data_IF_836918903446
#
_entry.id   IF_836918903446
#
_cell.length_a   1.000
_cell.length_b   1.000
_cell.length_c   1.000
_cell.angle_alpha   90.00
_cell.angle_beta   90.00
_cell.angle_gamma   90.00
#
_symmetry.space_group_name_H-M   'P 1'
#
loop_
_entity.id
_entity.type
_entity.pdbx_description
1 polymer ?
#
# COMPACT_ATOMS: atom_id res chain seq x y z
N UNK A 1 -17.93 -22.70 33.28
CA UNK A 1 -17.78 -22.97 31.53
C UNK A 1 -16.61 -23.13 31.50
N UNK A 2 -16.54 -23.77 30.19
CA UNK A 2 -15.22 -23.88 29.51
C UNK A 2 -15.44 -22.81 28.55
N UNK A 3 -13.66 -22.02 28.65
CA UNK A 3 -13.74 -20.68 27.55
C UNK A 3 -13.27 -20.72 26.68
N UNK A 4 -13.68 -20.41 25.24
CA UNK A 4 -13.48 -20.36 23.91
C UNK A 4 -13.38 -19.29 23.04
N UNK A 5 -12.15 -19.13 22.33
CA UNK A 5 -11.97 -18.04 21.44
C UNK A 5 -11.84 -18.66 20.53
N UNK A 6 -12.08 -17.29 19.29
CA UNK A 6 -12.25 -17.14 17.95
C UNK A 6 -11.86 -15.63 17.40
N UNK A 7 -11.17 -15.45 16.54
CA UNK A 7 -11.00 -14.33 16.00
C UNK A 7 -11.40 -14.22 14.73
N UNK A 8 -11.98 -12.78 14.46
CA UNK A 8 -12.74 -12.13 12.79
C UNK A 8 -11.68 -11.08 12.77
N UNK A 9 -11.46 -11.17 11.36
CA UNK A 9 -10.89 -10.26 10.17
C UNK A 9 -11.99 -10.12 9.36
N UNK A 10 -13.13 -9.56 9.58
CA UNK A 10 -14.41 -9.10 8.67
C UNK A 10 -15.18 -7.90 9.06
N UNK A 11 -15.76 -7.85 7.57
CA UNK A 11 -16.71 -6.57 7.93
C UNK A 11 -18.35 -7.03 7.54
N UNK A 12 -18.11 -8.41 7.22
CA UNK A 12 -19.78 -9.02 7.42
C UNK A 12 -19.64 -10.31 7.42
N UNK A 13 -21.06 -10.61 8.59
CA UNK A 13 -20.90 -11.61 9.25
C UNK A 13 -21.62 -13.02 7.79
N UNK A 14 -20.99 -13.53 7.39
CA UNK A 14 -22.15 -14.81 6.73
C UNK A 14 -22.32 -15.88 7.05
N UNK A 15 -22.59 -16.74 6.42
CA UNK A 15 -22.62 -18.26 6.80
C UNK A 15 -21.48 -19.23 7.64
N UNK A 16 -20.65 -18.83 6.58
CA UNK A 16 -19.36 -19.30 7.36
C UNK A 16 -19.16 -19.00 8.90
N UNK A 17 -18.93 -17.97 9.02
CA UNK A 17 -18.87 -17.26 10.59
C UNK A 17 -19.75 -17.37 11.63
N UNK A 18 -21.26 -18.16 10.85
CA UNK A 18 -22.20 -17.97 11.94
C UNK A 18 -21.57 -19.64 12.39
N UNK A 19 -21.31 -20.68 11.27
CA UNK A 19 -21.06 -21.67 11.81
C UNK A 19 -20.15 -22.30 12.58
N UNK A 20 -18.84 -21.41 12.16
CA UNK A 20 -17.75 -21.39 13.63
C UNK A 20 -18.39 -20.85 14.81
N UNK A 21 -19.20 -19.84 14.73
CA UNK A 21 -19.64 -19.47 16.08
C UNK A 21 -20.68 -20.23 16.81
N UNK A 22 -21.01 -21.16 16.19
CA UNK A 22 -22.34 -22.19 16.53
C UNK A 22 -21.06 -23.55 16.88
N UNK A 23 -20.29 -23.84 16.26
CA UNK A 23 -19.31 -24.73 17.01
C UNK A 23 -18.58 -24.11 18.16
N UNK A 24 -17.95 -23.31 17.85
CA UNK A 24 -17.48 -22.68 19.54
C UNK A 24 -18.69 -22.57 20.51
N UNK A 25 -19.68 -22.50 20.25
CA UNK A 25 -20.98 -22.43 21.14
C UNK A 25 -21.32 -23.54 22.08
N UNK A 26 -21.12 -24.66 21.28
CA UNK A 26 -21.04 -25.93 21.30
C UNK A 26 -20.26 -26.59 22.76
N UNK A 27 -19.06 -25.52 22.70
CA UNK A 27 -17.76 -26.02 23.51
C UNK A 27 -17.40 -25.18 24.82
N UNK A 28 -18.19 -24.26 25.02
CA UNK A 28 -18.15 -23.42 25.80
C UNK A 28 -19.08 -21.74 25.57
N UNK A 29 -18.53 -20.96 27.01
CA UNK A 29 -18.75 -19.56 26.93
C UNK A 29 -18.04 -18.92 25.71
N UNK A 30 -18.38 -18.27 24.80
CA UNK A 30 -17.16 -17.48 23.89
C UNK A 30 -17.21 -16.14 23.80
N UNK A 31 -16.15 -15.76 24.02
CA UNK A 31 -14.93 -14.85 23.04
C UNK A 31 -14.80 -14.08 21.93
N UNK A 32 -15.06 -13.39 21.72
CA UNK A 32 -14.81 -13.38 19.95
C UNK A 32 -13.72 -11.72 19.82
N UNK A 33 -12.81 -11.88 19.41
CA UNK A 33 -11.24 -11.11 19.31
C UNK A 33 -11.90 -10.52 17.76
N UNK A 34 -11.51 -9.40 17.80
CA UNK A 34 -11.58 -8.14 16.24
C UNK A 34 -10.83 -8.02 16.54
N UNK A 35 -10.12 -7.59 15.04
CA UNK A 35 -8.62 -7.67 14.69
C UNK A 35 -8.68 -5.76 14.63
N UNK A 36 -7.57 -5.75 15.52
CA UNK A 36 -7.66 -3.71 14.85
C UNK A 36 -7.23 -3.31 13.19
N UNK A 37 -7.83 -2.28 13.46
CA UNK A 37 -7.65 -1.43 11.50
C UNK A 37 -6.21 -2.14 11.31
N UNK A 38 -5.11 -1.56 11.94
CA UNK A 38 -3.72 -1.53 11.86
C UNK A 38 -3.04 -2.96 10.99
N UNK A 39 -3.24 -4.16 12.09
CA UNK A 39 -3.60 -5.42 11.45
C UNK A 39 -4.16 -5.90 10.53
N UNK A 40 -5.42 -5.84 10.32
CA UNK A 40 -5.99 -5.82 8.87
C UNK A 40 -5.46 -5.44 7.52
N UNK A 41 -5.21 -4.02 7.77
CA UNK A 41 -4.14 -3.64 6.89
C UNK A 41 -2.75 -4.61 6.57
N UNK A 42 -2.17 -4.59 7.39
CA UNK A 42 -0.93 -5.32 7.76
C UNK A 42 -1.35 -7.17 6.80
N UNK A 43 -2.24 -7.66 7.13
CA UNK A 43 -2.72 -9.14 7.34
C UNK A 43 -3.02 -9.61 5.60
N UNK A 44 -4.28 -8.83 5.93
CA UNK A 44 -5.60 -9.26 4.65
C UNK A 44 -6.02 -8.39 3.93
N UNK A 45 -6.98 -7.75 4.44
CA UNK A 45 -7.64 -6.08 3.84
C UNK A 45 -7.78 -4.79 4.71
N UNK A 46 -7.83 -3.91 3.59
CA UNK A 46 -8.35 -2.69 4.34
C UNK A 46 -9.98 -2.70 5.09
N UNK A 47 -10.49 -2.30 6.18
CA UNK A 47 -11.41 -2.10 7.01
C UNK A 47 -12.23 -1.29 6.17
N UNK A 48 -13.60 -1.78 5.63
CA UNK A 48 -14.69 -0.88 5.54
C UNK A 48 -15.48 -0.61 6.38
N UNK A 49 -15.47 -1.23 7.50
CA UNK A 49 -16.32 -0.67 8.62
C UNK A 49 -14.93 -0.21 9.52
N UNK A 50 -15.50 0.84 10.67
CA UNK A 50 -14.54 1.12 11.57
C UNK A 50 -14.75 -0.42 12.24
N UNK A 51 -13.37 -0.68 13.29
CA UNK A 51 -13.37 -0.84 14.57
C UNK A 51 -14.73 -1.21 15.44
N UNK A 52 -14.85 -0.22 16.05
CA UNK A 52 -16.39 -0.25 16.91
C UNK A 52 -17.50 -0.49 15.99
N UNK A 53 -18.06 -0.77 14.82
CA UNK A 53 -19.04 -1.27 14.06
C UNK A 53 -18.79 -2.27 13.42
N UNK A 54 -17.40 -3.21 13.34
CA UNK A 54 -17.05 -4.33 13.72
C UNK A 54 -17.15 -5.55 14.89
N UNK A 55 -16.68 -4.80 15.79
CA UNK A 55 -17.44 -5.11 17.56
C UNK A 55 -19.08 -4.78 17.77
N UNK A 56 -19.99 -3.97 17.51
CA UNK A 56 -21.28 -3.73 17.48
C UNK A 56 -22.13 -4.64 16.71
N UNK A 57 -21.58 -5.37 15.44
CA UNK A 57 -21.81 -6.47 14.60
C UNK A 57 -21.82 -7.73 15.33
N UNK A 58 -20.52 -8.09 15.99
CA UNK A 58 -20.66 -9.34 16.63
C UNK A 58 -21.19 -9.50 18.17
N UNK A 59 -21.33 -8.38 18.62
CA UNK A 59 -21.62 -8.47 19.86
C UNK A 59 -23.47 -8.59 20.05
N UNK A 60 -23.99 -8.17 18.84
CA UNK A 60 -25.40 -8.55 18.73
C UNK A 60 -25.16 -10.04 18.33
N UNK A 61 -24.79 -10.78 18.42
CA UNK A 61 -24.80 -12.26 18.02
C UNK A 61 -25.52 -13.34 19.05
N UNK A 62 -25.95 -13.99 19.14
CA UNK A 62 -26.78 -14.77 20.58
C UNK A 62 -25.30 -15.97 20.87
N UNK A 63 -24.59 -16.07 19.82
CA UNK A 63 -23.73 -17.29 20.66
C UNK A 63 -22.33 -16.41 21.23
N UNK A 64 -22.25 -15.31 21.01
CA UNK A 64 -21.43 -14.32 21.56
C UNK A 64 -21.30 -13.84 23.12
N UNK A 65 -20.44 -14.08 24.17
CA UNK A 65 -20.75 -13.82 25.49
C UNK A 65 -19.58 -12.31 25.96
N UNK A 66 -18.49 -12.25 24.59
CA UNK A 66 -17.48 -11.43 25.06
C UNK A 66 -17.28 -10.96 23.65
N UNK A 67 -17.15 -9.61 23.78
CA UNK A 67 -15.93 -8.99 22.18
C UNK A 67 -14.77 -8.30 23.01
N UNK A 68 -13.89 -8.48 22.70
CA UNK A 68 -12.60 -7.88 22.82
C UNK A 68 -11.52 -7.49 21.45
N UNK A 69 -11.24 -6.84 21.38
CA UNK A 69 -10.15 -6.41 20.29
C UNK A 69 -9.35 -7.18 20.97
N UNK A 70 -8.79 -7.29 19.36
CA UNK A 70 -7.09 -8.17 19.47
C UNK A 70 -5.85 -7.41 18.44
N UNK A 71 -5.40 -6.51 19.52
CA UNK A 71 -4.39 -5.95 19.12
C UNK A 71 -3.26 -5.97 18.07
N UNK A 72 -2.95 -7.76 17.67
CA UNK A 72 -2.00 -8.24 16.90
C UNK A 72 -2.51 -9.08 16.43
N UNK A 73 -1.88 -9.45 14.97
CA UNK A 73 -2.81 -10.77 14.21
C UNK A 73 -1.49 -12.63 14.60
N UNK A 74 -1.11 -12.02 15.62
CA UNK A 74 -0.59 -13.07 16.47
C UNK A 74 -0.89 -13.33 17.93
N UNK A 75 -1.51 -14.25 18.35
CA UNK A 75 -2.39 -14.63 19.61
C UNK A 75 -2.03 -14.85 20.96
N UNK A 76 -0.59 -14.72 20.67
CA UNK A 76 0.18 -14.85 22.01
C UNK A 76 0.22 -14.15 23.21
N UNK A 77 -0.37 -12.76 22.87
CA UNK A 77 -0.80 -11.81 23.42
C UNK A 77 -2.29 -12.40 24.60
N UNK A 78 -3.13 -12.13 23.40
CA UNK A 78 -4.65 -12.15 23.63
C UNK A 78 -4.72 -13.94 24.50
N UNK A 79 -4.46 -14.83 24.30
CA UNK A 79 -4.01 -16.24 24.80
C UNK A 79 -3.54 -15.91 25.89
N UNK A 80 -2.29 -15.50 26.34
CA UNK A 80 -1.69 -15.31 27.72
C UNK A 80 -2.50 -14.25 28.48
N UNK A 81 -3.52 -13.58 28.04
CA UNK A 81 -4.48 -12.71 28.54
C UNK A 81 -5.85 -13.54 29.22
N UNK A 82 -6.28 -14.09 27.84
CA UNK A 82 -7.57 -14.76 28.40
C UNK A 82 -7.63 -16.40 28.95
N UNK A 83 -6.53 -16.69 28.44
CA UNK A 83 -6.56 -18.30 28.80
C UNK A 83 -7.34 -19.17 28.42
N UNK A 84 -7.68 -19.21 27.17
CA UNK A 84 -9.43 -19.81 27.00
C UNK A 84 -9.06 -21.19 27.01
N UNK A 85 -9.64 -22.48 27.34
CA UNK A 85 -9.41 -23.61 27.14
C UNK A 85 -9.60 -24.46 25.81
N UNK A 86 -10.61 -23.60 25.08
CA UNK A 86 -10.55 -23.93 23.54
C UNK A 86 -10.05 -22.61 22.87
N UNK A 87 -9.13 -22.58 21.46
CA UNK A 87 -9.33 -21.45 20.51
C UNK A 87 -10.28 -22.29 19.23
N UNK A 88 -11.00 -21.63 18.53
CA UNK A 88 -12.07 -22.05 17.64
C UNK A 88 -11.60 -21.44 16.41
N UNK A 89 -11.24 -21.82 15.22
CA UNK A 89 -10.62 -21.33 13.86
C UNK A 89 -10.69 -22.34 12.68
N UNK A 90 -11.12 -21.31 11.57
CA UNK A 90 -11.52 -22.49 10.26
C UNK A 90 -10.34 -23.27 9.66
N UNK A 91 -10.54 -24.44 8.81
CA UNK A 91 -9.37 -25.32 8.55
C UNK A 91 -8.16 -24.58 7.79
N UNK A 92 -8.80 -23.47 7.28
CA UNK A 92 -8.32 -22.77 5.46
C UNK A 92 -6.89 -21.94 6.01
N UNK A 93 -6.58 -21.72 6.76
CA UNK A 93 -5.06 -20.88 7.01
C UNK A 93 -3.89 -22.37 7.21
N UNK A 94 -3.90 -23.43 7.41
CA UNK A 94 -2.77 -24.13 7.33
C UNK A 94 -1.75 -24.14 6.24
N UNK A 95 -1.89 -23.70 5.18
CA UNK A 95 -0.83 -23.40 4.50
C UNK A 95 -0.37 -21.81 4.08
N UNK A 96 0.52 -21.46 3.43
CA UNK A 96 0.72 -20.13 2.77
C UNK A 96 1.11 -19.01 4.26
N UNK A 97 1.47 -17.59 4.38
CA UNK A 97 1.66 -17.19 4.94
C UNK A 97 0.88 -17.17 6.96
N UNK A 98 -0.20 -17.64 6.49
CA UNK A 98 -1.16 -17.44 7.32
C UNK A 98 -0.80 -18.60 8.48
N UNK A 99 0.02 -19.97 8.19
CA UNK A 99 0.93 -20.63 8.43
C UNK A 99 1.86 -20.79 9.78
N UNK A 100 2.14 -19.77 9.66
CA UNK A 100 2.92 -19.00 11.14
C UNK A 100 1.94 -18.24 11.92
N UNK A 101 0.61 -18.14 11.96
CA UNK A 101 0.07 -17.91 12.77
C UNK A 101 -0.93 -18.77 13.49
N UNK A 102 -1.03 -20.12 13.01
CA UNK A 102 -1.39 -21.35 13.34
C UNK A 102 -0.48 -21.61 14.40
N UNK A 103 0.96 -21.91 14.08
CA UNK A 103 2.01 -22.23 14.78
C UNK A 103 1.98 -21.51 16.03
N UNK A 104 1.72 -20.33 16.09
CA UNK A 104 1.98 -19.38 17.11
C UNK A 104 1.00 -19.94 18.32
N UNK A 105 -0.43 -20.04 17.90
CA UNK A 105 -2.06 -20.60 18.40
C UNK A 105 -1.39 -21.96 19.07
N UNK A 106 -0.69 -22.85 18.54
CA UNK A 106 -0.34 -24.05 18.77
C UNK A 106 0.82 -23.69 20.11
N UNK A 107 1.42 -23.02 19.71
CA UNK A 107 2.77 -22.49 20.71
C UNK A 107 2.30 -22.32 21.86
N UNK A 108 0.99 -21.33 21.99
CA UNK A 108 0.06 -20.17 22.77
C UNK A 108 -0.55 -20.98 23.87
N UNK A 109 -0.97 -22.04 23.39
CA UNK A 109 -2.05 -23.05 24.04
C UNK A 109 -1.06 -24.21 24.31
N UNK A 110 -0.29 -24.94 24.01
CA UNK A 110 0.15 -25.49 24.93
C UNK A 110 1.34 -24.88 26.08
N UNK A 111 1.24 -23.79 26.58
CA UNK A 111 2.18 -23.20 27.39
C UNK A 111 1.37 -23.49 28.90
N UNK A 112 -0.18 -24.11 28.47
CA UNK A 112 -1.53 -24.15 29.58
C UNK A 112 -2.56 -25.13 29.42
N UNK A 113 -1.74 -25.56 28.19
CA UNK A 113 -3.00 -27.09 27.97
C UNK A 113 -4.00 -26.84 27.71
N UNK A 114 -4.25 -25.53 26.42
CA UNK A 114 -5.36 -25.55 26.19
C UNK A 114 -5.63 -26.07 24.32
N UNK A 115 -6.45 -26.27 24.17
CA UNK A 115 -6.82 -26.51 22.60
C UNK A 115 -7.28 -26.03 21.07
N UNK A 116 -6.70 -26.14 20.29
CA UNK A 116 -6.98 -25.71 19.11
C UNK A 116 -7.77 -26.97 17.81
N UNK A 117 -9.11 -26.09 18.12
CA UNK A 117 -10.51 -26.65 17.49
C UNK A 117 -10.78 -25.82 15.67
N UNK A 118 -10.67 -27.20 14.88
CA UNK A 118 -10.23 -26.43 13.65
C UNK A 118 -11.68 -27.35 12.77
N UNK A 119 -12.85 -26.44 12.64
CA UNK A 119 -13.94 -27.07 12.24
C UNK A 119 -13.44 -27.11 10.69
N UNK A 120 -14.70 -27.85 9.94
CA UNK A 120 -14.27 -27.30 8.06
C UNK A 120 -14.42 -26.51 7.88
N UNK A 121 -14.00 -25.80 7.21
CA UNK A 121 -14.69 -23.99 6.57
C UNK A 121 -15.76 -24.63 5.67
N UNK A 122 -16.71 -23.09 5.63
CA UNK A 122 -17.89 -23.45 5.07
C UNK A 122 -17.35 -22.73 3.42
N UNK A 123 -17.15 -23.46 2.51
CA UNK A 123 -17.31 -22.80 1.30
C UNK A 123 -18.77 -23.35 0.53
N UNK A 124 -19.26 -22.19 0.32
CA UNK A 124 -20.64 -22.37 -0.72
C UNK A 124 -20.58 -20.90 -1.78
N UNK A 125 -21.56 -21.33 -2.54
CA UNK A 125 -21.85 -20.30 -3.76
C UNK A 125 -21.98 -18.66 -3.44
N UNK A 126 -22.71 -18.68 -2.00
CA UNK A 126 -23.22 -17.86 -1.32
C UNK A 126 -22.07 -17.10 -0.36
N UNK A 127 -21.38 -17.57 -0.08
CA UNK A 127 -20.41 -17.16 0.71
C UNK A 127 -19.32 -16.50 0.13
N UNK A 128 -18.69 -17.50 -1.07
CA UNK A 128 -17.72 -16.74 -2.08
C UNK A 128 -18.65 -15.85 -2.99
N UNK A 129 -19.67 -15.29 -3.04
CA UNK A 129 -20.38 -14.31 -3.55
C UNK A 129 -20.41 -12.74 -2.83
N UNK A 130 -20.23 -13.02 -1.47
CA UNK A 130 -19.84 -12.02 -0.56
C UNK A 130 -19.03 -11.87 -0.37
N UNK A 131 -17.98 -12.64 -0.11
CA UNK A 131 -16.28 -12.42 -0.17
C UNK A 131 -16.14 -11.16 -1.52
N UNK A 132 -15.95 -12.06 -2.49
CA UNK A 132 -16.10 -11.39 -4.08
C UNK A 132 -16.57 -9.90 -4.15
N UNK A 133 -17.85 -9.93 -3.36
CA UNK A 133 -18.90 -8.25 -3.49
C UNK A 133 -17.73 -7.38 -2.34
N UNK A 134 -17.48 -8.07 -1.50
CA UNK A 134 -16.63 -7.06 -0.50
C UNK A 134 -15.13 -6.84 -1.13
N UNK A 135 -14.79 -7.48 -2.04
CA UNK A 135 -13.08 -6.76 -2.88
C UNK A 135 -13.50 -5.89 -3.90
N UNK A 136 -15.00 -6.62 -4.27
CA UNK A 136 -15.28 -5.21 -5.51
C UNK A 136 -15.77 -3.83 -5.20
N UNK A 137 -16.16 -3.68 -4.12
CA UNK A 137 -16.63 -2.67 -3.40
C UNK A 137 -14.82 -1.89 -2.78
N UNK A 138 -13.78 -2.23 -2.63
CA UNK A 138 -13.15 -1.43 -2.67
C UNK A 138 -12.56 -1.75 -3.09
N UNK A 139 -12.64 -2.31 -4.99
CA UNK A 139 -12.22 -1.96 -5.71
C UNK A 139 -12.85 -0.23 -6.78
N UNK A 140 -13.96 -0.36 -6.21
CA UNK A 140 -14.53 0.90 -6.88
C UNK A 140 -14.06 2.24 -6.65
N UNK A 141 -13.99 3.33 -7.94
CA UNK A 141 -12.92 4.25 -7.75
C UNK A 141 -13.64 5.42 -6.51
N UNK A 142 -15.02 5.16 -5.79
CA UNK A 142 -14.95 6.21 -4.49
C UNK A 142 -14.42 5.27 -3.44
N UNK A 143 -14.80 4.49 -3.17
CA UNK A 143 -13.81 3.66 -2.08
C UNK A 143 -12.43 3.95 -2.17
N UNK A 144 -12.00 3.32 -3.84
CA UNK A 144 -10.36 3.52 -3.95
C UNK A 144 -10.18 5.27 -3.73
N UNK A 145 -10.21 6.24 -3.86
CA UNK A 145 -10.13 8.08 -3.88
C UNK A 145 -9.40 8.05 -2.64
N UNK A 146 -10.42 7.71 -1.68
CA UNK A 146 -10.22 7.99 -0.23
C UNK A 146 -9.38 6.90 0.96
N UNK A 147 -8.94 6.36 -0.06
CA UNK A 147 -8.18 5.13 0.64
C UNK A 147 -6.77 5.52 1.37
N UNK A 148 -6.45 6.30 0.19
CA UNK A 148 -5.09 7.04 1.30
C UNK A 148 -4.56 7.38 2.34
N UNK A 149 -5.77 8.45 2.42
CA UNK A 149 -5.69 9.20 3.63
C UNK A 149 -6.63 8.38 4.81
N UNK A 150 -7.53 7.43 4.59
CA UNK A 150 -7.70 6.66 5.60
C UNK A 150 -6.81 5.78 5.86
N UNK A 151 -5.43 5.25 5.24
CA UNK A 151 -4.38 4.44 5.70
C UNK A 151 -3.38 5.22 6.23
N UNK A 152 -3.58 6.63 6.23
CA UNK A 152 -2.42 7.85 6.78
C UNK A 152 -2.74 8.33 8.27
N UNK A 153 -4.80 7.32 8.30
CA UNK A 153 -4.74 7.31 10.19
C UNK A 153 -4.64 6.25 10.76
N UNK A 154 -4.38 5.15 10.12
CA UNK A 154 -4.74 3.53 10.35
C UNK A 154 -2.95 3.02 10.67
N UNK A 155 -1.70 3.28 9.51
CA UNK A 155 -0.88 2.66 9.56
C UNK A 155 0.31 3.76 9.97
N UNK A 156 1.36 3.62 10.79
CA UNK A 156 2.73 4.62 10.81
C UNK A 156 3.20 5.34 9.72
N UNK A 157 3.28 4.00 8.51
CA UNK A 157 3.37 4.44 7.41
C UNK A 157 3.11 3.75 6.13
N UNK A 158 2.96 4.15 5.10
CA UNK A 158 2.31 3.43 4.03
C UNK A 158 3.29 3.31 2.96
N UNK A 159 3.27 1.99 2.76
CA UNK A 159 4.28 1.41 1.95
C UNK A 159 4.24 1.53 0.98
N UNK A 160 4.79 2.03 -0.27
CA UNK A 160 4.36 2.17 -1.51
C UNK A 160 5.32 1.82 -2.98
N UNK A 161 4.82 0.60 -3.72
CA UNK A 161 6.04 0.09 -4.61
C UNK A 161 5.38 0.43 -5.86
N UNK A 162 6.51 0.43 -6.53
CA UNK A 162 6.44 0.70 -8.36
C UNK A 162 5.14 -0.11 -8.99
N UNK A 163 4.48 0.68 -9.79
CA UNK A 163 3.63 -0.54 -10.89
C UNK A 163 3.35 0.38 -12.03
N UNK A 164 3.60 -0.26 -13.33
CA UNK A 164 3.66 0.14 -14.73
C UNK A 164 2.87 -1.10 -15.54
N UNK A 165 1.98 -1.60 -15.20
CA UNK A 165 1.14 -2.63 -16.05
C UNK A 165 0.20 -3.45 -14.82
N UNK A 166 -0.55 -4.29 -15.42
CA UNK A 166 -1.70 -5.23 -14.66
C UNK A 166 -0.55 -6.33 -13.69
N UNK A 167 0.57 -6.42 -13.96
CA UNK A 167 0.79 -7.92 -13.80
C UNK A 167 1.81 -7.64 -12.43
N UNK A 168 2.32 -6.26 -12.44
CA UNK A 168 3.20 -5.59 -11.49
C UNK A 168 2.38 -4.80 -10.83
N UNK A 169 1.13 -4.54 -10.71
CA UNK A 169 -0.52 -4.53 -9.74
C UNK A 169 -0.41 -5.70 -9.19
N UNK A 170 -0.68 -6.99 -9.89
CA UNK A 170 -1.17 -7.97 -9.22
C UNK A 170 0.40 -8.36 -8.18
N UNK A 171 1.11 -8.43 -8.46
CA UNK A 171 2.64 -8.48 -7.55
C UNK A 171 2.36 -7.58 -6.27
N UNK A 172 2.27 -6.55 -6.80
CA UNK A 172 1.83 -5.31 -5.72
C UNK A 172 0.67 -5.80 -4.44
N UNK A 173 -0.79 -5.97 -5.23
CA UNK A 173 -1.35 -6.26 -5.04
C UNK A 173 -1.19 -7.81 -3.38
N UNK A 174 -0.46 -8.29 -4.21
CA UNK A 174 -0.52 -10.27 -3.58
C UNK A 174 0.49 -10.57 -2.70
N UNK A 175 1.64 -9.43 -2.78
CA UNK A 175 2.76 -9.75 -1.93
C UNK A 175 2.72 -9.87 -1.21
N UNK A 176 2.56 -11.11 0.02
CA UNK A 176 2.66 -10.81 1.85
C UNK A 176 3.76 -11.66 2.23
N UNK A 177 4.42 -10.92 3.12
CA UNK A 177 5.57 -11.71 3.33
C UNK A 177 5.07 -11.99 4.94
N UNK A 178 6.10 -13.01 5.85
CA UNK A 178 6.28 -13.19 6.96
C UNK A 178 7.71 -12.23 7.52
N UNK A 179 7.23 -11.58 8.54
CA UNK A 179 8.55 -11.10 9.12
C UNK A 179 8.24 -10.43 10.63
N UNK A 180 9.43 -10.65 11.56
CA UNK A 180 9.45 -10.20 12.95
C UNK A 180 8.21 -10.97 13.50
N UNK A 181 7.49 -12.06 13.13
CA UNK A 181 6.60 -12.62 14.22
C UNK A 181 5.10 -12.74 13.80
N UNK A 182 4.79 -11.63 12.71
CA UNK A 182 3.84 -10.77 11.96
C UNK A 182 4.14 -10.95 10.33
N UNK A 183 2.72 -10.45 10.06
CA UNK A 183 2.94 -10.43 8.33
C UNK A 183 2.67 -9.18 7.93
N UNK A 184 3.48 -9.45 6.83
CA UNK A 184 3.37 -7.52 6.03
C UNK A 184 3.24 -7.58 4.07
N UNK A 185 2.69 -6.45 4.27
CA UNK A 185 2.98 -6.39 2.47
C UNK A 185 2.51 -4.76 1.95
N UNK A 186 2.21 -4.39 1.15
CA UNK A 186 2.40 -3.24 0.33
C UNK A 186 1.08 -2.84 0.60
N UNK A 187 1.26 -0.99 1.07
CA UNK A 187 -0.22 -0.48 1.06
C UNK A 187 -0.79 0.18 0.44
N UNK A 188 0.35 0.41 -0.73
CA UNK A 188 -0.40 1.55 -2.06
C UNK A 188 0.41 1.61 -3.25
N UNK A 189 0.00 1.70 -4.53
CA UNK A 189 0.47 1.99 -5.49
C UNK A 189 1.38 2.97 -5.99
N UNK A 190 2.24 2.64 -6.50
CA UNK A 190 3.05 4.24 -7.26
C UNK A 190 3.26 3.71 -8.53
N UNK A 191 2.55 4.42 -9.48
CA UNK A 191 2.21 4.58 -11.15
C UNK A 191 3.71 5.63 -11.34
N UNK A 192 4.89 5.27 -11.56
CA UNK A 192 6.48 5.88 -11.80
C UNK A 192 6.49 6.55 -13.04
N UNK A 193 6.26 7.53 -13.61
CA UNK A 193 6.40 8.33 -14.79
C UNK A 193 7.99 7.36 -15.80
N UNK A 194 8.84 7.13 -14.69
CA UNK A 194 9.89 6.73 -15.42
C UNK A 194 9.86 5.07 -15.69
N UNK A 195 9.10 4.35 -15.12
CA UNK A 195 8.93 3.06 -15.20
C UNK A 195 7.91 2.94 -16.18
N UNK A 196 7.01 3.31 -16.42
CA UNK A 196 5.95 4.12 -17.32
C UNK A 196 5.67 4.38 -18.90
N UNK A 197 7.01 5.07 -18.96
CA UNK A 197 7.78 5.61 -20.01
C UNK A 197 9.20 4.24 -20.42
N UNK A 198 9.58 3.91 -19.38
CA UNK A 198 10.97 3.04 -19.70
C UNK A 198 10.05 1.66 -20.64
N UNK A 199 8.88 0.73 -19.79
CA UNK A 199 8.06 -0.02 -20.11
C UNK A 199 7.94 0.12 -21.62
N UNK A 200 7.15 1.32 -22.25
CA UNK A 200 7.26 1.52 -23.58
C UNK A 200 8.55 1.98 -24.70
N UNK A 201 9.55 1.70 -23.84
CA UNK A 201 11.26 2.20 -24.60
C UNK A 201 10.93 3.74 -24.67
N UNK A 202 10.79 4.75 -23.74
CA UNK A 202 10.43 5.93 -24.16
C UNK A 202 11.45 6.54 -23.05
N UNK A 203 12.01 7.37 -23.00
CA UNK A 203 12.53 8.38 -22.10
C UNK A 203 11.46 8.89 -20.99
N UNK A 204 11.79 9.18 -20.02
CA UNK A 204 11.13 9.81 -19.10
C UNK A 204 11.66 11.53 -19.00
N UNK A 205 10.60 11.91 -19.86
CA UNK A 205 11.15 13.25 -20.20
C UNK A 205 9.25 14.19 -20.33
N UNK A 206 8.45 13.49 -19.60
CA UNK A 206 6.88 14.00 -20.07
C UNK A 206 6.81 13.42 -21.19
N UNK A 207 7.00 12.75 -22.33
CA UNK A 207 7.10 12.40 -23.50
C UNK A 207 5.78 11.34 -23.59
N UNK A 208 5.28 10.65 -22.71
CA UNK A 208 4.36 9.80 -22.70
C UNK A 208 3.04 10.65 -21.89
N UNK A 209 2.13 10.74 -22.73
CA UNK A 209 0.80 12.15 -22.62
C UNK A 209 -0.08 11.54 -21.54
N UNK A 210 -0.95 11.75 -20.92
CA UNK A 210 -1.39 11.55 -19.82
C UNK A 210 -2.98 10.37 -20.09
N UNK A 211 -3.45 10.25 -21.20
CA UNK A 211 -4.00 9.70 -21.72
C UNK A 211 -3.62 8.25 -22.01
N UNK A 212 -2.27 8.03 -22.56
CA UNK A 212 -1.43 7.06 -22.24
C UNK A 212 -1.27 6.40 -20.79
N UNK A 213 -0.90 7.53 -19.57
CA UNK A 213 -0.64 6.54 -19.01
C UNK A 213 -2.20 6.44 -17.50
N UNK A 214 -3.41 7.03 -18.34
CA UNK A 214 -4.83 6.91 -17.65
C UNK A 214 -4.97 5.14 -18.60
N UNK A 215 -4.61 4.78 -19.35
CA UNK A 215 -4.18 3.68 -19.79
C UNK A 215 -3.71 2.37 -18.93
N UNK A 216 -2.35 2.82 -18.44
CA UNK A 216 -1.51 2.06 -17.38
C UNK A 216 -2.28 1.82 -16.23
N UNK A 217 -3.16 3.18 -15.84
CA UNK A 217 -3.48 3.11 -14.65
C UNK A 217 -5.16 2.20 -14.71
N UNK A 218 -5.59 2.12 -15.62
CA UNK A 218 -7.07 1.56 -16.02
C UNK A 218 -6.88 0.14 -15.98
N UNK A 219 -5.55 -0.46 -16.61
CA UNK A 219 -4.99 -1.78 -16.47
C UNK A 219 -4.36 -2.29 -15.17
N UNK A 220 -4.18 -1.12 -14.22
CA UNK A 220 -3.53 -1.58 -12.71
C UNK A 220 -4.74 -1.82 -12.37
N UNK A 221 -5.99 -0.70 -11.92
CA UNK A 221 -6.84 -0.75 -11.52
C UNK A 221 -8.01 -1.64 -11.65
N UNK A 222 -8.45 -2.47 -12.92
CA UNK A 222 -9.19 -3.69 -13.08
C UNK A 222 -8.45 -4.83 -12.19
N UNK A 223 -7.38 -4.91 -11.89
CA UNK A 223 -6.87 -6.40 -10.91
C UNK A 223 -6.16 -6.05 -9.68
N UNK A 224 -6.77 -4.91 -8.96
CA UNK A 224 -5.96 -4.35 -7.83
C UNK A 224 -7.02 -3.82 -7.19
N UNK A 225 -7.01 -3.52 -5.93
CA UNK A 225 -7.65 -2.53 -4.71
C UNK A 225 -7.01 -1.71 -4.03
N UNK A 226 -6.11 -1.44 -4.10
CA UNK A 226 -4.60 -0.66 -3.24
C UNK A 226 -4.91 0.98 -3.50
N UNK A 227 -4.97 1.81 -3.17
CA UNK A 227 -5.02 3.38 -3.40
C UNK A 227 -3.87 3.34 -4.51
N UNK A 228 -3.78 4.20 -5.52
CA UNK A 228 -2.83 4.66 -6.32
C UNK A 228 -2.00 6.38 -6.29
N UNK A 229 -0.97 5.83 -6.21
CA UNK A 229 -0.52 7.59 -6.24
C UNK A 229 0.11 7.42 -7.25
N UNK A 230 0.00 8.87 -8.30
CA UNK A 230 0.28 8.59 -9.50
C UNK A 230 1.45 10.14 -9.40
N UNK A 231 2.62 9.87 -10.19
CA UNK A 231 3.77 10.31 -10.51
C UNK A 231 2.84 11.34 -11.78
N UNK A 232 2.94 12.84 -11.24
CA UNK A 232 2.54 13.90 -12.58
C UNK A 232 3.70 14.61 -12.99
N UNK A 233 4.50 14.13 -12.60
CA UNK A 233 5.56 15.06 -13.36
C UNK A 233 5.51 16.87 -13.21
N UNK A 234 5.71 17.55 -13.69
CA UNK A 234 5.21 18.92 -13.33
C UNK A 234 3.87 19.64 -13.39
N UNK A 235 2.96 18.33 -13.77
CA UNK A 235 1.49 18.95 -13.81
C UNK A 235 1.20 19.44 -15.28
N UNK A 236 1.84 19.99 -16.07
CA UNK A 236 1.67 20.82 -17.11
C UNK A 236 1.75 22.20 -16.68
N UNK A 237 0.69 23.08 -17.29
CA UNK A 237 0.47 24.36 -17.16
C UNK A 237 -0.89 24.26 -15.49
N UNK A 238 -0.87 25.14 -14.67
CA UNK A 238 -2.17 25.41 -14.18
C UNK A 238 -3.64 25.01 -14.79
N UNK A 239 -3.71 25.83 -15.35
CA UNK A 239 -4.95 25.92 -16.74
C UNK A 239 -5.38 24.21 -16.64
N UNK A 240 -4.54 23.34 -17.06
CA UNK A 240 -4.21 21.88 -17.79
C UNK A 240 -4.55 20.81 -16.45
N UNK A 241 -3.52 21.22 -15.62
CA UNK A 241 -3.71 20.36 -14.09
C UNK A 241 -4.75 20.51 -14.00
N UNK A 242 -5.59 21.79 -13.67
CA UNK A 242 -7.08 21.71 -12.74
C UNK A 242 -8.25 20.37 -13.70
N UNK A 243 -8.30 20.31 -15.06
CA UNK A 243 -9.01 19.72 -15.73
C UNK A 243 -8.22 18.02 -15.39
N UNK A 244 -7.21 17.98 -15.25
CA UNK A 244 -6.53 16.60 -14.75
C UNK A 244 -6.79 15.80 -13.73
N UNK A 245 -6.74 16.85 -12.48
CA UNK A 245 -6.95 16.33 -11.45
C UNK A 245 -8.63 15.89 -10.91
N UNK A 246 -9.77 17.04 -12.15
CA UNK A 246 -10.82 16.33 -11.99
C UNK A 246 -10.95 15.02 -12.80
N UNK A 247 -10.23 14.53 -14.18
CA UNK A 247 -10.14 13.35 -14.46
C UNK A 247 -9.51 12.38 -13.47
N UNK A 248 -8.75 12.48 -13.20
CA UNK A 248 -7.78 11.41 -12.21
C UNK A 248 -8.84 11.12 -10.86
N UNK A 249 -9.37 12.04 -10.30
CA UNK A 249 -9.96 11.58 -8.94
C UNK A 249 -11.62 10.84 -9.54
N UNK A 250 -11.78 11.48 -10.53
CA UNK A 250 -13.02 10.83 -11.15
C UNK A 250 -12.94 9.11 -11.69
N UNK A 251 -11.56 8.69 -11.21
CA UNK A 251 -11.56 7.76 -12.23
C UNK A 251 -11.00 6.65 -10.79
N UNK A 252 -10.76 7.24 -9.58
CA UNK A 252 -10.22 6.82 -8.51
C UNK A 252 -8.90 6.49 -8.00
N UNK A 253 -8.05 7.73 -8.83
CA UNK A 253 -6.58 7.83 -8.08
C UNK A 253 -7.01 8.48 -6.88
N UNK A 254 -6.23 7.99 -5.95
CA UNK A 254 -6.01 8.50 -4.57
C UNK A 254 -5.01 9.80 -4.08
N UNK A 255 -3.53 10.03 -5.12
CA UNK A 255 -3.11 10.98 -4.73
C UNK A 255 -2.31 11.35 -6.15
N UNK A 256 -1.92 12.36 -6.57
CA UNK A 256 -0.76 12.97 -7.27
C UNK A 256 -0.24 13.45 -6.81
N UNK A 257 1.19 13.65 -7.38
CA UNK A 257 2.61 13.85 -7.29
C UNK A 257 3.26 14.87 -8.12
N UNK A 258 2.74 16.21 -7.79
CA UNK A 258 3.68 16.81 -9.07
C UNK A 258 5.19 17.69 -7.71
N UNK A 259 5.93 17.78 -9.25
CA UNK A 259 7.29 18.65 -9.28
C UNK A 259 7.66 19.72 -9.10
N UNK A 260 8.53 20.44 -8.86
CA UNK A 260 8.21 21.99 -8.77
C UNK A 260 9.89 21.95 -9.46
N UNK A 261 9.74 21.61 -11.00
CA UNK A 261 10.63 21.86 -11.89
C UNK A 261 10.19 22.39 -12.67
N UNK A 262 11.46 23.30 -14.02
CA UNK A 262 10.90 23.93 -14.99
C UNK A 262 11.80 23.46 -16.22
N UNK A 263 11.56 23.67 -17.46
CA UNK A 263 12.34 23.29 -18.51
C UNK A 263 11.91 22.08 -19.14
N UNK A 264 12.79 21.26 -19.79
CA UNK A 264 12.65 20.46 -20.48
C UNK A 264 12.99 19.07 -19.34
N UNK A 265 12.07 18.46 -18.61
CA UNK A 265 12.23 17.53 -17.96
C UNK A 265 13.09 16.47 -17.88
N UNK A 266 14.35 16.15 -17.10
CA UNK A 266 14.73 14.92 -17.48
C UNK A 266 14.72 14.37 -15.98
N UNK A 267 14.80 12.65 -15.78
CA UNK A 267 14.68 12.01 -14.46
C UNK A 267 16.15 12.31 -13.42
N UNK A 268 16.11 12.75 -12.13
CA UNK A 268 16.61 13.45 -11.25
C UNK A 268 17.29 12.08 -10.96
N UNK A 269 17.56 10.97 -11.51
CA UNK A 269 18.39 9.60 -11.35
C UNK A 269 19.61 10.20 -12.59
N UNK A 270 19.45 10.74 -13.49
CA UNK A 270 20.56 11.23 -14.61
C UNK A 270 21.03 12.80 -14.43
N UNK A 271 22.34 12.83 -14.50
CA UNK A 271 23.16 13.70 -14.02
C UNK A 271 22.85 15.25 -14.86
N UNK A 272 23.60 16.50 -14.18
CA UNK A 272 23.10 17.72 -14.45
C UNK A 272 23.75 18.57 -15.95
N UNK A 273 24.15 17.32 -16.57
CA UNK A 273 24.44 17.61 -18.14
C UNK A 273 23.87 19.07 -19.09
N UNK A 274 22.10 19.05 -18.29
CA UNK A 274 21.28 20.15 -18.93
C UNK A 274 20.84 20.88 -17.46
N UNK A 275 20.79 22.23 -17.43
CA UNK A 275 21.08 23.06 -16.54
C UNK A 275 19.22 23.05 -16.07
N UNK A 276 19.38 22.46 -15.40
CA UNK A 276 17.51 22.37 -14.61
C UNK A 276 17.17 23.43 -13.97
N UNK A 277 16.08 23.67 -14.06
CA UNK A 277 16.25 25.18 -12.59
C UNK A 277 14.13 24.59 -12.53
N UNK A 278 14.29 25.16 -11.08
CA UNK A 278 12.98 24.98 -10.31
C UNK A 278 11.55 26.26 -10.56
N UNK A 279 11.05 26.06 -10.81
CA UNK A 279 9.92 27.30 -10.98
C UNK A 279 10.10 28.04 -9.85
N UNK A 280 9.02 29.08 -9.42
CA UNK A 280 8.96 30.12 -8.80
C UNK A 280 7.90 29.35 -7.80
N UNK A 281 8.21 29.74 -5.69
CA UNK A 281 7.51 29.17 -5.36
C UNK A 281 5.82 29.92 -5.63
N UNK A 282 5.59 31.44 -6.26
CA UNK A 282 4.40 31.88 -6.85
C UNK A 282 3.49 31.05 -7.26
N UNK A 283 4.31 30.92 -8.90
CA UNK A 283 3.83 29.98 -9.66
C UNK A 283 3.24 28.39 -9.59
N UNK A 284 4.08 28.01 -8.96
CA UNK A 284 3.75 26.38 -8.17
C UNK A 284 2.71 26.14 -7.36
N UNK A 285 2.47 27.40 -6.41
CA UNK A 285 1.69 27.83 -5.99
C UNK A 285 0.62 27.98 -6.36
N UNK A 286 0.38 28.61 -7.26
CA UNK A 286 -0.94 28.90 -8.20
C UNK A 286 -1.35 28.16 -8.81
N UNK A 287 -0.77 26.74 -9.05
CA UNK A 287 -0.47 25.41 -9.73
C UNK A 287 -1.61 24.56 -8.66
N UNK A 288 -0.90 24.75 -7.79
CA UNK A 288 -1.22 23.48 -6.48
C UNK A 288 -2.67 23.94 -5.81
N UNK A 289 -2.96 25.51 -5.79
CA UNK A 289 -3.86 26.15 -5.57
C UNK A 289 -5.31 25.79 -6.56
N UNK A 290 -4.87 25.86 -7.91
CA UNK A 290 -5.85 25.49 -9.15
C UNK A 290 -5.75 24.15 -9.37
N UNK A 291 -5.05 23.35 -9.00
CA UNK A 291 -5.77 21.91 -8.54
C UNK A 291 -6.69 21.73 -7.48
N UNK A 292 -6.07 22.42 -6.26
CA UNK A 292 -6.99 22.36 -4.76
C UNK A 292 -8.22 22.76 -5.64
N UNK A 293 -8.22 23.54 -5.82
CA UNK A 293 -9.94 24.43 -6.39
C UNK A 293 -10.97 23.70 -7.75
N UNK A 294 -10.53 22.80 -8.58
CA UNK A 294 -10.23 21.97 -8.91
C UNK A 294 -11.63 20.08 -8.89
N UNK A 295 -10.85 20.27 -7.73
CA UNK A 295 -11.17 18.87 -6.68
C UNK A 295 -12.57 19.04 -6.37
N UNK A 296 -13.44 17.91 -6.73
CA UNK A 296 -15.18 18.06 -6.46
C UNK A 296 -14.91 16.92 -5.05
N UNK A 297 -14.14 16.34 -4.36
CA UNK A 297 -13.98 15.71 -3.15
C UNK A 297 -13.05 16.52 -2.24
N UNK A 298 -13.12 15.99 -1.02
CA UNK A 298 -12.10 15.92 0.12
C UNK A 298 -10.92 14.70 0.03
N UNK A 299 -11.30 14.00 -0.68
CA UNK A 299 -10.96 12.67 -0.72
C UNK A 299 -9.32 12.70 -1.17
N UNK A 300 -9.39 13.23 -2.72
CA UNK A 300 -7.87 13.12 -3.07
C UNK A 300 -7.35 14.02 -2.80
N UNK A 301 -6.02 13.45 -3.06
CA UNK A 301 -4.47 14.43 -2.88
C UNK A 301 -3.67 14.85 -3.45
N UNK A 302 -3.16 16.02 -3.14
CA UNK A 302 -1.68 16.71 -4.19
C UNK A 302 -1.43 17.03 -3.42
N UNK A 303 0.08 16.48 -3.76
CA UNK A 303 1.57 16.29 -3.36
C UNK A 303 2.23 17.13 -4.07
N UNK A 304 2.95 17.58 -3.39
CA UNK A 304 4.18 18.53 -3.63
C UNK A 304 5.33 17.84 -3.73
N UNK A 305 6.09 17.82 -4.95
CA UNK A 305 7.12 17.06 -4.57
C UNK A 305 8.56 18.22 -4.60
N UNK A 306 9.23 18.44 -4.03
CA UNK A 306 10.76 19.48 -3.62
C UNK A 306 11.77 18.98 -4.45
N UNK A 307 12.25 19.38 -5.39
CA UNK A 307 13.59 19.14 -5.75
C UNK A 307 15.01 20.02 -5.63
N UNK A 308 14.78 20.85 -4.13
CA UNK A 308 15.47 21.67 -4.38
C UNK A 308 17.16 20.84 -3.28
N UNK A 309 16.61 19.59 -2.54
CA UNK A 309 18.12 18.96 -2.51
C UNK A 309 18.77 18.35 -4.10
N UNK A 310 17.91 17.50 -4.81
CA UNK A 310 18.07 17.11 -6.04
C UNK A 310 18.93 18.44 -6.74
N UNK A 311 18.91 19.63 -6.90
CA UNK A 311 19.87 20.91 -7.75
C UNK A 311 20.42 21.98 -6.97
N UNK A 312 20.89 21.15 -5.60
CA UNK A 312 22.04 21.23 -4.81
C UNK A 312 21.93 22.75 -4.23
N UNK A 313 20.49 23.38 -3.59
CA UNK A 313 19.80 24.70 -2.96
C UNK A 313 19.84 24.92 -1.94
N UNK A 314 20.01 23.90 -1.35
CA UNK A 314 20.01 23.37 0.42
C UNK A 314 18.88 23.43 1.21
N UNK A 315 18.95 22.92 2.16
CA UNK A 315 17.65 22.64 3.02
C UNK A 315 16.74 24.02 3.59
N UNK A 316 17.37 25.25 3.64
CA UNK A 316 16.58 26.72 3.51
C UNK A 316 15.37 26.89 2.85
N UNK A 317 16.00 26.81 1.18
CA UNK A 317 15.29 27.11 -0.34
C UNK A 317 14.14 25.68 0.36
N UNK A 318 14.45 24.09 0.69
CA UNK A 318 13.14 23.34 0.58
C UNK A 318 12.18 23.53 1.17
N UNK A 319 12.81 23.93 2.94
CA UNK A 319 11.72 24.43 3.32
C UNK A 319 11.27 25.71 3.39
N UNK A 320 11.53 26.75 2.96
CA UNK A 320 11.12 28.04 2.39
C UNK A 320 9.60 27.80 0.85
N UNK A 321 9.94 26.58 0.16
CA UNK A 321 9.25 25.75 -0.97
C UNK A 321 7.89 25.05 -0.04
N UNK A 322 8.52 24.00 1.01
CA UNK A 322 7.11 23.50 1.64
C UNK A 322 6.18 24.46 2.38
N UNK A 323 7.10 25.59 3.04
CA UNK A 323 5.89 26.81 3.23
C UNK A 323 4.90 26.96 2.81
N UNK A 324 5.79 27.96 1.66
CA UNK A 324 4.64 28.12 0.30
C UNK A 324 3.78 27.44 -0.28
N UNK A 325 4.03 25.74 -0.89
CA UNK A 325 2.72 24.87 -1.08
C UNK A 325 2.37 24.43 -0.05
N UNK A 326 2.56 24.24 1.26
CA UNK A 326 1.46 23.88 2.18
C UNK A 326 0.67 25.11 2.31
N UNK A 327 0.93 26.33 2.27
CA UNK A 327 0.27 27.44 2.35
C UNK A 327 -0.80 27.72 0.98
N UNK A 328 -0.54 27.04 -0.09
CA UNK A 328 -1.09 26.83 -0.81
C UNK A 328 -1.96 25.70 -1.18
N UNK A 329 -2.38 24.60 0.02
CA UNK A 329 -3.31 23.91 0.30
C UNK A 329 -3.06 22.16 -0.61
N UNK A 330 -1.34 22.07 -0.62
CA UNK A 330 -0.37 20.77 -0.77
C UNK A 330 -0.94 20.08 0.50
N UNK A 331 -1.68 18.72 0.13
CA UNK A 331 -2.30 17.65 1.07
C UNK A 331 -0.78 16.75 1.71
N UNK A 332 0.34 17.56 1.63
CA UNK A 332 1.32 16.40 1.35
C UNK A 332 2.69 17.24 0.74
N UNK A 333 3.97 17.04 1.16
CA UNK A 333 5.58 17.07 1.09
C UNK A 333 6.11 16.11 0.38
N UNK A 334 6.62 15.71 -0.53
CA UNK A 334 7.04 15.00 -1.05
C UNK A 334 9.00 16.05 -0.95
N UNK A 335 9.72 15.04 -0.55
CA UNK A 335 11.19 15.48 -0.12
C UNK A 335 12.65 14.47 -1.43
N UNK A 336 13.14 14.59 -2.09
CA UNK A 336 13.59 14.14 -2.88
C UNK A 336 15.19 14.26 -2.94
N UNK A 337 15.70 13.44 -2.69
CA UNK A 337 17.52 13.23 -2.44
C UNK A 337 17.96 12.53 -3.58
N UNK A 338 19.60 12.51 -4.44
CA UNK A 338 20.44 11.86 -4.89
C UNK A 338 21.34 11.13 -4.19
N UNK A 339 21.27 11.90 -3.10
CA UNK A 339 22.48 11.45 -2.07
C UNK A 339 22.78 10.10 -1.19
N UNK A 340 23.62 9.26 -1.40
CA UNK A 340 23.39 8.02 -0.60
C UNK A 340 23.38 8.08 0.78
N UNK A 341 23.42 9.09 2.08
CA UNK A 341 23.26 8.99 3.00
C UNK A 341 21.66 9.83 2.96
N UNK A 342 20.89 9.13 4.20
CA UNK A 342 19.31 10.17 4.20
C UNK A 342 19.99 11.25 5.27
N UNK A 343 21.31 11.32 5.72
CA UNK A 343 21.18 13.01 6.61
C UNK A 343 20.21 14.24 5.97
N UNK A 344 20.24 14.66 4.70
CA UNK A 344 19.21 15.76 4.27
C UNK A 344 18.45 15.84 4.04
N UNK A 345 17.79 14.69 4.23
CA UNK A 345 16.17 13.89 4.16
C UNK A 345 15.81 14.01 5.58
N UNK A 346 16.51 13.59 6.30
CA UNK A 346 16.22 13.43 7.61
C UNK A 346 15.85 14.65 8.36
N UNK A 347 17.29 15.71 8.35
CA UNK A 347 16.80 16.93 8.46
C UNK A 347 15.94 18.13 7.76
N UNK A 348 15.67 18.13 6.91
CA UNK A 348 14.37 18.47 6.48
C UNK A 348 13.51 17.69 7.02
N UNK A 349 12.99 16.35 7.05
CA UNK A 349 11.90 15.54 7.75
C UNK A 349 11.37 16.30 9.02
N UNK A 350 12.72 16.54 10.02
CA UNK A 350 12.91 17.18 11.46
C UNK A 350 12.04 18.62 11.22
N UNK A 351 12.80 19.28 10.64
CA UNK A 351 12.37 20.56 10.63
C UNK A 351 11.21 20.85 9.81
N UNK A 352 10.82 20.23 9.24
CA UNK A 352 9.19 20.27 8.61
C UNK A 352 8.25 19.16 9.91
N UNK A 353 8.13 18.57 10.07
CA UNK A 353 7.56 17.98 10.76
C UNK A 353 7.29 18.66 12.29
N UNK A 354 8.38 19.15 12.88
CA UNK A 354 8.06 20.06 13.84
C UNK A 354 7.44 21.46 14.01
N UNK A 355 7.42 22.29 12.57
CA UNK A 355 6.14 23.02 12.07
C UNK A 355 4.29 23.05 11.74
N UNK A 356 4.56 20.88 10.80
CA UNK A 356 3.65 20.92 10.01
C UNK A 356 3.48 19.11 10.42
N UNK A 357 2.84 18.83 12.11
CA UNK A 357 3.14 17.63 11.97
C UNK A 357 1.89 16.90 11.80
N UNK A 358 0.63 17.56 10.84
CA UNK A 358 -0.42 16.92 10.36
C UNK A 358 -0.23 16.86 9.22
N UNK A 359 1.03 17.38 8.10
CA UNK A 359 1.04 17.59 6.63
C UNK A 359 1.92 15.94 6.44
N UNK A 360 1.62 14.83 5.90
CA UNK A 360 2.19 13.57 5.51
C UNK A 360 3.45 14.05 4.60
N UNK A 361 4.55 13.41 5.38
CA UNK A 361 5.63 13.94 4.15
C UNK A 361 6.29 12.37 3.74
N UNK A 362 6.65 12.72 2.16
CA UNK A 362 6.54 11.90 1.37
C UNK A 362 8.30 11.28 1.14
N UNK A 363 8.95 10.47 1.10
CA UNK A 363 10.16 9.49 1.07
C UNK A 363 10.49 8.49 0.05
N UNK A 364 11.38 9.00 -0.37
CA UNK A 364 11.86 7.69 -1.89
C UNK A 364 13.11 7.68 -1.58
N UNK A 365 13.50 6.33 -0.81
CA UNK A 365 14.75 5.73 -0.72
C UNK A 365 15.64 5.27 -1.95
N UNK A 366 15.40 5.47 -3.16
CA UNK A 366 16.25 4.67 -4.23
C UNK A 366 17.68 4.94 -3.97
N UNK A 367 18.06 6.03 -3.66
CA UNK A 367 19.24 6.30 -3.48
C UNK A 367 20.55 5.76 -2.09
N UNK A 368 19.85 6.50 -1.03
CA UNK A 368 20.11 6.59 0.35
C UNK A 368 19.05 5.11 0.93
N UNK A 369 19.50 3.93 0.20
CA UNK A 369 18.45 2.96 0.50
C UNK A 369 18.80 1.93 1.62
N UNK A 370 19.43 2.41 2.66
CA UNK A 370 20.02 1.91 4.02
C UNK A 370 19.23 2.03 4.92
N UNK A 371 18.43 2.91 5.30
CA UNK A 371 17.54 3.79 5.88
C UNK A 371 16.10 2.85 5.59
N UNK A 372 15.71 1.97 7.05
CA UNK A 372 14.55 1.35 7.12
C UNK A 372 13.29 2.24 7.20
N UNK A 373 12.32 2.05 6.77
CA UNK A 373 10.51 2.41 7.05
C UNK A 373 10.34 2.99 8.37
N UNK A 374 10.69 2.24 9.06
CA UNK A 374 10.93 2.62 10.57
C UNK A 374 11.64 3.26 11.20
N UNK A 375 13.05 3.63 10.65
CA UNK A 375 13.43 4.96 10.89
C UNK A 375 13.37 6.35 10.50
N UNK A 376 12.63 6.39 9.05
CA UNK A 376 12.18 7.31 8.23
C UNK A 376 10.94 7.69 9.51
N UNK A 377 9.88 7.19 9.96
CA UNK A 377 9.07 7.15 10.17
C UNK A 377 8.81 7.97 11.74
N UNK A 378 10.49 7.65 12.38
CA UNK A 378 10.89 8.33 13.73
C UNK A 378 11.07 10.22 13.02
N UNK A 379 11.16 9.84 12.01
CA UNK A 379 11.58 11.68 11.51
C UNK A 379 10.30 11.66 10.96
N UNK A 380 8.99 11.88 10.86
CA UNK A 380 7.63 12.38 10.65
C UNK A 380 7.06 11.47 9.29
N UNK A 381 7.90 10.81 8.33
CA UNK A 381 7.31 10.50 7.06
C UNK A 381 6.67 9.33 7.31
N UNK A 382 5.25 9.37 6.39
CA UNK A 382 4.29 8.85 6.35
C UNK A 382 3.67 8.23 5.12
N UNK A 383 4.53 8.34 4.35
CA UNK A 383 4.54 7.84 2.94
C UNK A 383 6.30 7.04 2.52
N UNK A 384 6.22 5.84 1.90
CA UNK A 384 7.50 5.42 1.40
C UNK A 384 6.99 5.11 0.31
N UNK A 385 7.84 5.55 -0.87
CA UNK A 385 7.76 5.13 -1.88
C UNK A 385 9.23 4.32 -3.05
N UNK A 386 9.22 2.96 -2.83
CA UNK A 386 9.64 1.96 -3.83
C UNK A 386 9.44 2.34 -5.03
N UNK A 387 10.32 2.80 -5.98
CA UNK A 387 9.76 4.15 -7.33
C UNK A 387 10.22 2.96 -7.82
N UNK A 388 10.93 2.16 -7.94
CA UNK A 388 11.89 1.60 -9.33
C UNK A 388 12.08 -0.08 -9.55
N UNK A 389 12.15 -0.71 -8.29
CA UNK A 389 12.54 -1.76 -7.74
C UNK A 389 12.04 -2.84 -8.86
N UNK A 390 10.73 -3.13 -9.07
CA UNK A 390 10.57 -4.27 -9.88
C UNK A 390 11.04 -4.28 -11.21
N UNK A 391 10.96 -3.08 -12.03
CA UNK A 391 11.32 -2.51 -13.23
C UNK A 391 12.97 -3.23 -13.69
N UNK A 392 13.78 -2.54 -12.51
CA UNK A 392 15.44 -2.80 -12.09
C UNK A 392 15.19 -4.60 -12.11
N UNK A 393 14.75 -5.28 -11.35
CA UNK A 393 14.46 -6.29 -10.73
C UNK A 393 14.32 -6.95 -12.09
N UNK A 394 13.34 -7.25 -12.97
CA UNK A 394 13.38 -7.32 -14.61
C UNK A 394 13.97 -6.97 -14.88
N UNK A 395 14.80 -6.15 -15.85
CA UNK A 395 15.46 -5.96 -16.58
C UNK A 395 16.86 -6.87 -17.00
N UNK A 396 17.74 -7.18 -15.66
CA UNK A 396 18.27 -8.00 -16.00
C UNK A 396 18.32 -9.65 -16.18
N UNK A 397 17.09 -10.38 -15.59
CA UNK A 397 16.62 -11.59 -15.58
C UNK A 397 16.34 -11.62 -16.93
N UNK A 398 15.42 -10.65 -17.50
CA UNK A 398 15.06 -10.44 -19.18
C UNK A 398 16.30 -10.42 -20.40
N UNK A 399 17.05 -9.67 -19.54
CA UNK A 399 18.78 -9.65 -20.40
C UNK A 399 19.11 -11.23 -20.39
N UNK A 400 19.00 -11.82 -19.12
CA UNK A 400 20.18 -12.90 -18.79
C UNK A 400 19.11 -14.22 -19.56
N UNK A 401 17.95 -14.16 -19.75
CA UNK A 401 17.14 -14.80 -20.38
C UNK A 401 17.59 -15.55 -22.24
N UNK A 402 17.30 -13.64 -22.93
CA UNK A 402 17.84 -12.99 -24.07
C UNK A 402 19.12 -14.00 -24.26
N UNK A 403 20.18 -13.37 -23.72
CA UNK A 403 21.71 -13.87 -23.44
C UNK A 403 21.58 -15.62 -23.54
N UNK A 404 21.20 -15.98 -22.86
CA UNK A 404 21.49 -17.63 -22.45
C UNK A 404 20.50 -18.15 -23.89
N UNK A 405 19.50 -17.61 -24.35
CA UNK A 405 18.98 -18.42 -25.79
C UNK A 405 19.90 -18.39 -26.92
N UNK A 406 20.69 -17.20 -27.38
CA UNK A 406 21.34 -16.66 -28.24
C UNK A 406 22.70 -17.37 -28.29
N UNK A 407 23.23 -17.90 -26.75
CA UNK A 407 24.34 -18.60 -26.75
C UNK A 407 24.76 -20.15 -27.31
N UNK A 408 22.89 -20.63 -26.05
CA UNK A 408 23.22 -22.19 -26.68
C UNK A 408 22.15 -22.41 -27.78
N UNK A 409 21.11 -21.65 -28.69
CA UNK A 409 20.40 -22.17 -29.11
C UNK A 409 19.48 -23.00 -29.06
N UNK A 410 18.74 -22.55 -27.81
CA UNK A 410 17.36 -24.02 -26.99
C UNK A 410 17.44 -22.91 -25.85
N UNK A 411 16.24 -23.30 -25.10
CA UNK A 411 15.93 -23.08 -23.83
C UNK A 411 16.36 -24.01 -22.44
N UNK A 412 17.12 -25.25 -22.52
CA UNK A 412 17.33 -25.64 -22.20
C UNK A 412 18.01 -25.38 -20.73
N UNK A 413 18.82 -24.69 -20.97
CA UNK A 413 19.84 -24.07 -19.78
C UNK A 413 18.81 -22.84 -18.99
N UNK A 414 18.43 -22.23 -19.75
CA UNK A 414 17.25 -21.17 -18.94
C UNK A 414 16.01 -21.39 -18.16
N UNK A 415 15.54 -22.67 -18.41
CA UNK A 415 14.41 -23.42 -18.05
C UNK A 415 14.11 -23.25 -16.81
N UNK A 416 15.42 -23.84 -16.01
CA UNK A 416 15.73 -24.29 -14.91
C UNK A 416 15.59 -22.92 -13.64
N UNK A 417 15.65 -21.29 -14.68
CA UNK A 417 15.53 -20.10 -14.11
C UNK A 417 14.45 -19.87 -14.08
N UNK A 418 13.47 -19.91 -14.68
CA UNK A 418 12.31 -19.89 -15.32
C UNK A 418 10.97 -20.08 -14.27
N UNK A 419 10.06 -19.26 -13.77
CA UNK A 419 8.90 -19.80 -13.14
C UNK A 419 8.29 -20.49 -14.36
N UNK A 420 7.91 -21.41 -14.05
CA UNK A 420 6.65 -22.56 -14.78
C UNK A 420 5.87 -21.34 -15.47
N UNK A 421 4.66 -21.52 -16.01
CA UNK A 421 3.79 -19.98 -16.50
C UNK A 421 2.26 -20.28 -15.66
N UNK A 422 2.30 -21.56 -15.67
CA UNK A 422 1.20 -22.20 -14.78
C UNK A 422 1.44 -20.97 -13.18
N UNK A 423 2.52 -21.14 -12.97
CA UNK A 423 2.64 -20.43 -11.23
C UNK A 423 2.70 -18.70 -11.55
N UNK A 424 2.93 -17.89 -12.49
CA UNK A 424 2.93 -16.82 -13.05
C UNK A 424 1.39 -16.49 -13.41
N UNK A 425 0.52 -17.44 -13.93
CA UNK A 425 -0.92 -17.59 -14.30
C UNK A 425 -1.82 -17.43 -12.71
N UNK A 426 -1.38 -18.23 -11.81
CA UNK A 426 -1.55 -18.19 -10.51
C UNK A 426 -2.08 -16.73 -10.04
N UNK A 427 -1.42 -15.77 -10.65
CA UNK A 427 -1.92 -14.12 -10.27
C UNK A 427 -2.80 -13.47 -10.22
N UNK A 428 -3.53 -14.19 -11.82
CA UNK A 428 -4.46 -13.75 -12.62
C UNK A 428 -5.65 -14.80 -11.91
N UNK A 429 -6.60 -14.25 -11.64
CA UNK A 429 -7.95 -14.63 -10.79
C UNK A 429 -8.64 -15.05 -12.46
N UNK A 430 -9.29 -16.04 -12.48
CA UNK A 430 -10.27 -16.62 -13.33
C UNK A 430 -11.59 -15.98 -13.00
N UNK A 431 -12.07 -14.88 -13.38
CA UNK A 431 -13.52 -14.71 -12.84
C UNK A 431 -14.80 -15.78 -12.98
#
# INVERSE_FOLDING_TARGET
>A
MKKVYTCFCTDIIHEGHKNLLRAAAELGEVTVGVLSDPEMVRYNRFPTKTLAERMEMIRVLPEVAEVVVQEHIMYDEILDRLRPDYVVHGSNWAQGPESSIRKNVLAALARYGGELIEPPYTENAEVRKIDWQMREQLAMPEARRGRLRRLLSIVPIVKTIEVHNGLTGLIAEKTVVENDGGLDQFDAMWVSSLCDSTSRGKPDIELVDLSDRIQTINEVMEVTTKPIILDMDTGGTAEHFAYNVRTLERIGVSAVIIEDKTGAKRNSLFGTEVAQTQDTIPNFSEKIAAGKAAQRTEEFMIIARIESLILEKGLADALERAEGYVAAGADGIMIHSRAKSPDEVIAFCDAFHAKHPNIPIVAVPSSYNTITEAELAAHGVRIVIYANQLTRAAFPAMESAARSLLVHHRAHEIDSKLLPIKDIIRLIEVM
#
